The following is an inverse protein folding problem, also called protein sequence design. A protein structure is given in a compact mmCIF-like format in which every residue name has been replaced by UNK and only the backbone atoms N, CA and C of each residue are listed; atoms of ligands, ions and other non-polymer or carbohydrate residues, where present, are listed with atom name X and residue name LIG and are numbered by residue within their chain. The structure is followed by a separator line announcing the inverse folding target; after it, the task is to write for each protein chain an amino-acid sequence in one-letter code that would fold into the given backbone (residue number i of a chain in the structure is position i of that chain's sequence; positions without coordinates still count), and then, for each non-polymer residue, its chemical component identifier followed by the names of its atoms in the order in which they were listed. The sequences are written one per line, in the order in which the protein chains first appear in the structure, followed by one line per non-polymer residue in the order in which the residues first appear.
data_IF_178036941779
#
_entry.id   IF_178036941779
#
_cell.length_a   1.000
_cell.length_b   1.000
_cell.length_c   1.000
_cell.angle_alpha   90.00
_cell.angle_beta   90.00
_cell.angle_gamma   90.00
#
_symmetry.space_group_name_H-M   'P 1'
#
loop_
_entity.id
_entity.type
_entity.pdbx_description
1 polymer ?
#
# COMPACT_ATOMS: atom_id res chain seq x y z
N UNK A 1 15.57 15.77 -10.04
CA UNK A 1 15.11 15.71 -11.57
C UNK A 1 14.85 17.45 -11.25
N UNK A 2 14.81 17.93 -12.90
CA UNK A 2 15.00 19.64 -12.64
C UNK A 2 13.39 20.06 -13.51
N UNK A 3 12.87 20.32 -12.37
CA UNK A 3 11.33 21.09 -12.77
C UNK A 3 11.39 22.20 -13.61
N UNK A 4 12.21 22.22 -14.84
CA UNK A 4 12.04 23.07 -16.27
C UNK A 4 11.28 22.66 -16.91
N UNK A 5 10.47 23.53 -18.10
CA UNK A 5 10.36 23.60 -19.36
C UNK A 5 10.97 23.02 -20.24
N UNK A 6 12.28 23.18 -20.20
CA UNK A 6 13.07 22.53 -21.42
C UNK A 6 13.71 21.19 -20.80
N UNK A 7 13.75 20.46 -19.61
CA UNK A 7 13.78 19.27 -19.02
C UNK A 7 12.08 18.59 -19.12
N UNK A 8 10.97 19.22 -18.78
CA UNK A 8 9.70 18.96 -19.40
C UNK A 8 10.15 18.47 -21.21
N UNK A 9 10.20 19.28 -22.35
CA UNK A 9 10.23 19.20 -23.34
C UNK A 9 11.77 18.26 -24.12
N UNK A 10 12.64 17.94 -23.34
CA UNK A 10 13.62 17.38 -23.44
C UNK A 10 12.97 15.80 -23.24
N UNK A 11 12.35 15.96 -22.11
CA UNK A 11 12.13 14.39 -21.78
C UNK A 11 10.98 13.85 -22.69
N UNK A 12 10.10 14.64 -22.98
CA UNK A 12 8.90 14.36 -23.93
C UNK A 12 9.72 13.92 -25.61
N UNK A 13 10.56 14.85 -25.92
CA UNK A 13 11.38 14.42 -26.96
C UNK A 13 12.21 13.00 -26.84
N UNK A 14 12.81 12.89 -25.81
CA UNK A 14 12.93 11.73 -25.65
C UNK A 14 12.32 10.36 -25.92
N UNK A 15 10.95 10.91 -24.80
CA UNK A 15 10.11 9.81 -25.53
C UNK A 15 9.21 9.07 -26.56
N UNK A 16 9.27 9.92 -27.52
CA UNK A 16 9.12 10.05 -28.59
C UNK A 16 9.99 9.39 -29.35
N UNK A 17 10.87 9.80 -29.38
CA UNK A 17 12.10 9.10 -30.14
C UNK A 17 12.15 7.72 -29.66
N UNK A 18 12.04 7.01 -28.15
CA UNK A 18 12.22 5.99 -27.63
C UNK A 18 10.49 4.98 -28.36
N UNK A 19 9.53 5.70 -28.53
CA UNK A 19 8.28 5.09 -29.17
C UNK A 19 8.77 4.97 -30.27
N UNK A 20 8.97 5.77 -31.36
CA UNK A 20 9.46 5.67 -32.76
C UNK A 20 10.30 4.49 -32.88
N UNK A 21 11.37 4.25 -32.04
CA UNK A 21 12.23 2.74 -32.51
C UNK A 21 12.02 1.65 -31.90
N UNK A 22 10.97 1.57 -30.83
CA UNK A 22 10.18 0.39 -30.57
C UNK A 22 8.91 -0.02 -31.45
N UNK A 23 8.20 0.63 -32.03
CA UNK A 23 7.51 0.72 -33.18
C UNK A 23 8.47 0.22 -34.36
N UNK A 24 9.31 0.27 -34.78
CA UNK A 24 10.34 -0.15 -35.78
C UNK A 24 11.07 -1.54 -35.21
N UNK A 25 11.46 -2.01 -34.12
CA UNK A 25 11.17 -3.41 -33.43
C UNK A 25 10.05 -4.20 -33.52
N UNK A 26 8.93 -3.47 -33.03
CA UNK A 26 7.55 -4.71 -32.97
C UNK A 26 6.87 -5.08 -34.63
N UNK A 27 7.82 -3.98 -35.48
CA UNK A 27 7.33 -4.78 -36.83
C UNK A 27 8.42 -5.26 -37.65
N UNK A 28 9.64 -5.12 -36.99
CA UNK A 28 10.36 -6.50 -37.21
C UNK A 28 10.26 -7.56 -37.08
N UNK A 29 9.58 -7.66 -35.60
CA UNK A 29 8.83 -8.92 -34.94
C UNK A 29 8.14 -9.73 -35.58
N UNK A 30 7.45 -8.63 -36.33
CA UNK A 30 5.89 -9.13 -37.24
C UNK A 30 5.00 -9.24 -36.33
N UNK A 31 4.67 -8.16 -35.79
CA UNK A 31 3.59 -7.48 -35.10
C UNK A 31 3.22 -6.15 -35.55
N UNK A 32 1.74 -5.90 -35.43
CA UNK A 32 1.32 -4.70 -35.83
C UNK A 32 0.70 -3.99 -34.98
N UNK A 33 0.47 -4.41 -33.58
CA UNK A 33 0.19 -4.12 -32.04
C UNK A 33 1.08 -2.74 -31.75
N UNK A 34 -0.53 -1.88 -31.51
CA UNK A 34 -0.45 -0.38 -31.36
C UNK A 34 -0.92 -0.53 -29.87
N UNK A 35 -0.09 0.31 -28.90
CA UNK A 35 -0.15 1.07 -27.41
C UNK A 35 -2.12 1.52 -27.76
N UNK A 36 -2.67 1.16 -27.01
CA UNK A 36 -4.06 1.84 -27.19
C UNK A 36 -4.61 1.98 -25.68
N UNK A 37 -4.75 2.96 -25.04
CA UNK A 37 -5.03 3.11 -23.54
C UNK A 37 -6.94 3.38 -23.59
N UNK A 38 -7.11 2.62 -22.83
CA UNK A 38 -9.03 2.67 -21.97
C UNK A 38 -9.08 4.01 -21.80
N UNK A 39 -10.12 4.88 -22.30
CA UNK A 39 -10.78 5.71 -22.31
C UNK A 39 -10.98 6.46 -20.73
N UNK A 40 -10.82 7.41 -20.40
CA UNK A 40 -11.04 7.70 -18.67
C UNK A 40 -11.72 9.00 -18.79
N UNK A 41 -12.30 9.72 -18.38
CA UNK A 41 -13.13 10.52 -17.91
C UNK A 41 -12.32 11.90 -17.73
N UNK A 42 -12.47 13.35 -18.61
CA UNK A 42 -11.56 13.99 -18.71
C UNK A 42 -11.75 14.58 -17.38
N UNK A 43 -10.59 14.74 -16.50
CA UNK A 43 -10.72 15.71 -14.85
C UNK A 43 -9.67 17.05 -14.89
N UNK A 44 -10.12 17.95 -15.59
CA UNK A 44 -9.87 19.32 -15.92
C UNK A 44 -9.54 20.28 -14.36
N UNK A 45 -8.38 20.82 -14.31
CA UNK A 45 -8.34 21.43 -13.42
C UNK A 45 -8.89 21.42 -12.00
N UNK A 46 -8.55 19.87 -11.55
CA UNK A 46 -8.99 19.16 -10.29
C UNK A 46 -7.73 19.66 -8.84
N UNK A 47 -7.82 19.23 -7.70
CA UNK A 47 -7.52 19.10 -6.85
C UNK A 47 -7.75 18.18 -5.68
N UNK A 48 -7.33 17.45 -5.25
CA UNK A 48 -7.21 16.83 -4.05
C UNK A 48 -6.44 16.84 -3.39
N UNK A 49 -7.04 16.78 -1.81
CA UNK A 49 -5.97 16.85 -1.01
C UNK A 49 -6.55 15.08 -0.22
N UNK A 50 -5.51 14.47 0.83
CA UNK A 50 -5.84 13.49 1.81
C UNK A 50 -6.36 14.25 2.99
N UNK A 51 -7.45 13.54 3.03
CA UNK A 51 -7.89 13.85 4.50
C UNK A 51 -6.63 13.62 5.70
N UNK A 52 -6.93 15.01 6.48
CA UNK A 52 -6.04 15.15 7.67
C UNK A 52 -6.14 15.88 8.28
N UNK A 53 -6.29 16.46 9.81
CA UNK A 53 -6.45 17.37 11.01
C UNK A 53 -5.04 18.44 10.82
N UNK A 54 -4.65 17.65 11.54
CA UNK A 54 -2.80 18.57 11.57
C UNK A 54 -1.79 18.13 10.52
N UNK A 55 -1.05 19.16 9.88
CA UNK A 55 0.34 19.64 9.14
C UNK A 55 1.37 18.62 9.75
N UNK A 56 1.95 17.58 9.97
CA UNK A 56 2.95 16.71 10.63
C UNK A 56 4.38 17.68 10.21
N UNK A 57 4.30 18.76 9.21
CA UNK A 57 5.50 19.55 8.77
C UNK A 57 5.13 21.29 9.65
N UNK A 58 3.59 21.52 10.07
CA UNK A 58 3.69 22.66 10.98
C UNK A 58 3.97 22.42 12.40
N UNK A 59 3.99 21.18 12.86
CA UNK A 59 4.55 21.09 13.90
C UNK A 59 5.91 21.15 14.72
N UNK A 60 6.33 22.21 15.46
CA UNK A 60 7.61 21.71 15.61
C UNK A 60 8.63 20.70 16.11
N UNK A 61 9.93 20.83 15.90
CA UNK A 61 10.48 19.49 16.30
C UNK A 61 10.83 19.09 17.72
N UNK A 62 10.57 19.98 18.20
CA UNK A 62 10.91 19.59 19.35
C UNK A 62 9.54 19.08 20.14
N UNK A 63 8.35 19.29 19.69
CA UNK A 63 7.17 18.58 20.10
C UNK A 63 7.43 17.10 19.52
N UNK A 64 7.89 16.95 18.31
CA UNK A 64 7.96 15.98 17.92
C UNK A 64 8.40 15.01 18.77
N UNK A 65 10.35 15.20 18.88
CA UNK A 65 11.34 14.45 19.86
C UNK A 65 10.71 14.29 21.06
N UNK A 66 9.71 15.40 21.75
CA UNK A 66 9.04 15.28 23.03
C UNK A 66 8.48 14.36 23.16
N UNK A 67 7.65 14.08 22.41
CA UNK A 67 6.82 12.49 22.34
C UNK A 67 7.34 11.79 22.10
N UNK A 68 8.45 11.55 21.30
CA UNK A 68 9.01 10.00 20.61
C UNK A 68 9.80 9.84 22.54
N UNK A 69 10.27 10.77 22.72
CA UNK A 69 11.20 10.48 24.16
C UNK A 69 10.57 10.17 25.37
N UNK A 70 9.27 10.90 24.99
CA UNK A 70 7.97 10.31 26.05
C UNK A 70 7.79 8.98 26.43
N UNK A 71 7.17 8.55 25.43
CA UNK A 71 7.36 7.17 24.68
C UNK A 71 8.11 5.87 24.65
N UNK A 72 9.76 6.60 24.98
CA UNK A 72 10.49 5.73 24.96
C UNK A 72 10.93 5.64 26.77
N UNK A 73 10.99 6.50 27.00
CA UNK A 73 10.71 6.89 28.86
C UNK A 73 9.77 6.01 29.27
N UNK A 74 8.54 5.62 28.99
CA UNK A 74 7.86 5.24 29.68
C UNK A 74 7.75 3.55 29.33
N UNK A 75 8.50 3.06 28.12
CA UNK A 75 9.04 1.87 27.77
C UNK A 75 10.25 1.39 28.37
N UNK A 76 11.09 2.08 28.87
CA UNK A 76 12.02 1.90 29.51
C UNK A 76 11.95 2.03 31.03
N UNK A 77 11.24 2.44 31.56
CA UNK A 77 10.60 2.30 32.89
C UNK A 77 10.12 0.98 33.48
N UNK A 78 9.55 -0.02 32.04
CA UNK A 78 8.80 -1.04 31.75
C UNK A 78 9.83 -2.27 32.78
N UNK A 79 9.37 -2.88 33.72
CA UNK A 79 10.34 -4.17 33.82
C UNK A 79 10.41 -5.67 32.61
N UNK A 80 11.89 -5.58 32.27
CA UNK A 80 12.31 -6.43 31.71
C UNK A 80 12.65 -5.73 29.75
N UNK A 81 12.62 -4.51 29.88
CA UNK A 81 13.16 -3.33 28.58
C UNK A 81 13.85 -3.21 29.14
N UNK A 82 15.54 -3.36 27.93
CA UNK A 82 16.80 -2.88 28.56
C UNK A 82 17.31 -1.88 27.41
N UNK A 83 16.64 -1.73 26.31
CA UNK A 83 16.52 -0.91 25.39
C UNK A 83 15.51 -0.37 24.43
N UNK A 84 15.26 0.82 24.05
CA UNK A 84 13.78 1.18 23.12
C UNK A 84 14.55 1.82 22.12
N UNK A 85 14.33 2.12 20.75
CA UNK A 85 14.69 2.80 19.63
C UNK A 85 13.19 3.23 19.14
N UNK A 86 13.24 4.55 18.80
CA UNK A 86 11.81 5.05 18.28
C UNK A 86 12.31 6.27 17.39
N UNK A 87 11.24 6.33 16.28
CA UNK A 87 11.62 6.61 15.19
C UNK A 87 9.82 7.27 14.26
N UNK A 88 9.76 8.24 13.27
CA UNK A 88 8.70 8.84 13.37
C UNK A 88 9.06 9.32 11.60
N UNK A 89 8.65 8.74 10.61
CA UNK A 89 8.99 8.72 9.04
C UNK A 89 7.47 10.17 8.76
N UNK A 90 7.63 11.16 8.11
CA UNK A 90 6.38 11.53 7.44
C UNK A 90 6.89 11.73 6.18
N UNK A 91 5.78 12.26 5.55
CA UNK A 91 5.28 12.30 4.23
C UNK A 91 4.76 13.59 3.75
N UNK A 92 4.81 14.08 2.99
CA UNK A 92 3.91 15.16 2.38
C UNK A 92 4.48 15.09 1.05
N UNK A 93 3.70 14.66 -0.18
CA UNK A 93 3.72 14.38 -1.63
C UNK A 93 2.69 15.26 -1.86
N UNK A 94 3.56 15.68 -3.17
CA UNK A 94 2.71 16.85 -3.83
C UNK A 94 2.59 15.96 -5.64
N UNK A 95 1.96 15.64 -6.11
CA UNK A 95 1.92 15.84 -8.02
C UNK A 95 1.03 16.56 -8.74
N UNK A 96 1.59 16.70 -9.66
CA UNK A 96 1.00 16.77 -10.75
C UNK A 96 0.93 16.37 -11.91
N UNK A 97 -0.22 16.02 -12.69
CA UNK A 97 -0.76 15.03 -13.63
C UNK A 97 -1.41 16.18 -14.73
N UNK A 98 -1.40 15.87 -15.92
CA UNK A 98 -1.54 16.36 -17.26
C UNK A 98 -1.12 15.69 -18.44
N UNK A 99 -2.78 15.26 -19.11
CA UNK A 99 -2.31 14.56 -20.43
C UNK A 99 -2.88 15.42 -21.85
N UNK A 100 -2.89 14.90 -22.83
CA UNK A 100 -2.97 15.42 -24.40
C UNK A 100 -4.65 15.23 -24.25
N UNK A 101 -5.61 14.45 -23.64
CA UNK A 101 -6.90 14.46 -23.55
C UNK A 101 -7.60 15.45 -22.80
N UNK A 102 -6.64 16.56 -21.74
CA UNK A 102 -7.31 17.38 -21.19
C UNK A 102 -7.68 17.55 -19.91
N UNK A 103 -6.92 16.45 -19.28
CA UNK A 103 -6.69 16.00 -17.68
C UNK A 103 -5.72 16.97 -16.95
N UNK A 104 -6.06 17.47 -16.19
CA UNK A 104 -5.20 18.36 -15.49
C UNK A 104 -5.22 18.46 -13.64
N UNK A 105 -4.48 17.72 -12.94
CA UNK A 105 -5.23 17.23 -11.74
C UNK A 105 -3.82 17.49 -10.89
N UNK A 106 -3.75 17.96 -9.96
CA UNK A 106 -2.96 18.87 -8.88
C UNK A 106 -3.30 17.18 -7.27
N UNK A 107 -2.51 16.48 -6.62
CA UNK A 107 -2.87 15.96 -5.57
C UNK A 107 -1.78 16.49 -4.49
N UNK A 108 -2.37 16.36 -3.46
CA UNK A 108 -1.61 16.59 -2.20
C UNK A 108 -1.66 15.53 -0.99
N UNK A 109 -1.02 14.50 -0.26
CA UNK A 109 -0.53 13.51 0.58
C UNK A 109 -0.25 13.64 1.62
N UNK A 110 -0.59 13.63 2.33
CA UNK A 110 0.33 13.40 3.80
C UNK A 110 -0.05 11.97 4.60
N UNK A 111 1.28 11.14 4.75
CA UNK A 111 1.39 9.76 5.54
C UNK A 111 2.72 10.43 6.72
N UNK A 112 2.20 9.35 7.28
CA UNK A 112 3.03 8.98 8.77
C UNK A 112 3.61 8.00 8.82
N UNK A 113 3.99 7.31 9.98
CA UNK A 113 4.81 6.43 10.35
C UNK A 113 5.63 6.50 11.79
N UNK A 114 4.93 6.59 12.78
CA UNK A 114 5.33 6.75 14.05
C UNK A 114 5.55 4.83 14.06
N UNK A 115 7.32 4.47 15.02
CA UNK A 115 7.28 3.21 15.25
C UNK A 115 8.15 3.43 16.63
N UNK A 116 8.00 2.46 17.62
CA UNK A 116 8.76 2.32 18.35
C UNK A 116 8.94 0.38 18.43
N UNK A 117 10.67 0.36 19.16
CA UNK A 117 10.83 -1.02 19.16
C UNK A 117 11.51 -1.40 20.57
N UNK A 118 10.67 -1.79 21.50
CA UNK A 118 11.36 -1.76 22.78
C UNK A 118 12.51 -3.57 23.22
N UNK A 119 14.01 -3.56 23.47
CA UNK A 119 14.47 -4.70 23.26
C UNK A 119 14.71 -5.40 24.71
N UNK A 120 14.80 -6.92 24.91
CA UNK A 120 14.74 -6.94 26.21
C UNK A 120 16.17 -8.09 26.11
N UNK A 121 17.76 -8.18 27.03
CA UNK A 121 18.54 -8.60 26.61
C UNK A 121 18.62 -9.62 28.36
N UNK A 122 18.88 -10.94 28.19
CA UNK A 122 19.02 -11.81 29.39
C UNK A 122 20.52 -11.31 29.95
N UNK A 123 20.76 -10.66 30.74
CA UNK A 123 21.99 -10.49 31.27
C UNK A 123 23.09 -12.00 31.79
N UNK A 124 22.02 -12.99 32.14
CA UNK A 124 22.77 -14.34 32.18
C UNK A 124 23.34 -15.43 30.78
N UNK A 125 22.24 -15.09 29.87
CA UNK A 125 22.13 -16.42 28.86
C UNK A 125 23.00 -15.50 27.66
N UNK A 126 22.52 -14.61 27.47
CA UNK A 126 22.90 -13.23 26.43
C UNK A 126 22.29 -13.49 25.50
N UNK A 127 20.94 -14.07 25.60
CA UNK A 127 19.52 -14.15 24.92
C UNK A 127 18.70 -12.91 24.55
N UNK A 128 18.31 -12.80 23.54
CA UNK A 128 17.71 -11.20 23.38
C UNK A 128 16.39 -11.07 22.24
N UNK A 129 15.62 -10.26 22.51
CA UNK A 129 14.17 -10.18 21.40
C UNK A 129 13.77 -8.89 21.60
N UNK A 130 13.03 -8.30 20.70
CA UNK A 130 12.36 -7.38 20.59
C UNK A 130 10.90 -7.42 20.07
N UNK A 131 10.12 -6.31 20.81
CA UNK A 131 8.81 -6.31 20.06
C UNK A 131 8.39 -4.80 19.61
N UNK A 132 8.26 -4.78 18.64
CA UNK A 132 8.16 -3.09 17.99
C UNK A 132 6.43 -2.95 17.69
N UNK A 133 6.08 -1.86 17.45
CA UNK A 133 4.55 -1.36 17.38
C UNK A 133 3.87 -1.87 16.57
N UNK A 134 2.75 -2.50 16.65
CA UNK A 134 1.91 -3.06 15.65
C UNK A 134 0.87 -1.98 14.93
N UNK A 135 0.96 -0.84 15.33
CA UNK A 135 0.38 0.52 15.22
C UNK A 135 0.59 1.03 13.23
N UNK A 136 -0.09 0.93 12.66
CA UNK A 136 0.18 1.10 10.95
C UNK A 136 0.55 1.85 10.40
N UNK A 137 1.44 2.21 9.39
CA UNK A 137 1.30 3.35 8.79
C UNK A 137 0.40 4.22 8.09
N UNK A 138 -0.17 5.39 8.44
CA UNK A 138 -1.74 5.80 8.08
C UNK A 138 -1.42 6.93 7.11
N UNK A 139 -2.58 7.52 6.47
CA UNK A 139 -2.44 8.77 5.47
C UNK A 139 -3.12 9.46 6.40
N UNK A 140 -3.06 9.88 7.81
CA UNK A 140 -3.20 10.90 8.43
C UNK A 140 -2.37 11.98 9.00
N UNK A 141 -2.66 12.84 9.72
CA UNK A 141 -1.86 13.99 10.19
C UNK A 141 -1.25 13.93 12.10
N UNK A 142 -0.68 14.86 12.54
CA UNK A 142 -0.29 14.63 13.43
C UNK A 142 -1.31 14.30 14.51
N UNK A 143 -2.13 14.41 14.56
CA UNK A 143 -3.96 13.67 15.32
C UNK A 143 -3.44 12.49 15.39
N UNK A 144 -2.71 11.06 14.78
CA UNK A 144 -2.70 10.14 14.48
C UNK A 144 -1.83 9.50 15.53
N UNK A 145 -0.85 10.71 16.46
CA UNK A 145 -0.21 10.37 17.28
C UNK A 145 -0.57 10.47 18.69
N UNK A 146 -1.52 11.57 18.91
CA UNK A 146 -2.14 12.33 19.61
C UNK A 146 -3.12 11.37 20.09
N UNK A 147 -3.56 9.97 19.82
CA UNK A 147 -4.81 9.16 20.29
C UNK A 147 -5.72 9.17 18.78
N UNK A 148 -5.51 10.03 18.24
CA UNK A 148 -6.90 9.75 16.84
C UNK A 148 -6.47 8.38 16.12
N UNK A 149 -7.76 7.48 15.66
CA UNK A 149 -7.41 6.17 15.42
C UNK A 149 -6.33 4.86 15.57
N UNK A 150 -5.26 5.38 16.64
CA UNK A 150 -4.73 4.56 17.22
C UNK A 150 -4.69 5.13 18.59
N UNK A 151 -4.65 3.76 19.82
CA UNK A 151 -4.62 3.80 21.37
C UNK A 151 -2.86 3.97 21.42
N UNK A 152 -1.81 4.81 21.42
CA UNK A 152 -1.08 4.46 22.05
C UNK A 152 -0.43 4.17 23.47
N UNK A 153 -1.44 4.55 24.25
CA UNK A 153 -1.10 4.84 25.37
C UNK A 153 -1.57 2.86 25.85
N UNK A 154 -2.74 2.20 25.73
CA UNK A 154 -2.73 0.77 25.23
C UNK A 154 -2.18 0.11 24.75
N UNK A 155 -1.10 0.56 23.88
CA UNK A 155 -0.13 0.14 23.02
C UNK A 155 1.42 0.07 23.95
N UNK A 156 1.69 1.36 24.62
CA UNK A 156 2.43 1.33 25.58
C UNK A 156 2.54 0.66 26.61
N UNK A 157 1.60 0.32 27.01
CA UNK A 157 1.35 -0.56 28.32
C UNK A 157 1.55 -2.11 28.23
N UNK A 158 0.71 -2.71 26.61
CA UNK A 158 1.36 -3.63 26.59
C UNK A 158 2.76 -4.45 25.98
N UNK A 159 3.23 -3.91 25.54
CA UNK A 159 4.89 -4.11 24.52
C UNK A 159 5.46 -5.21 25.87
N UNK A 160 5.58 -4.04 26.76
CA UNK A 160 6.39 -5.05 27.77
C UNK A 160 6.30 -6.33 27.99
N UNK A 161 4.98 -6.64 28.17
CA UNK A 161 4.18 -7.60 28.89
C UNK A 161 4.58 -9.03 27.43
N UNK A 162 4.41 -8.15 26.42
CA UNK A 162 4.37 -9.12 24.97
C UNK A 162 5.75 -9.38 24.44
N UNK A 163 7.07 -8.55 24.79
CA UNK A 163 8.34 -8.70 24.68
C UNK A 163 8.27 -10.05 25.89
N UNK A 164 8.16 -9.80 27.26
CA UNK A 164 8.24 -10.72 28.21
C UNK A 164 7.60 -12.14 28.06
N UNK A 165 6.42 -12.42 27.37
CA UNK A 165 6.08 -12.95 26.51
C UNK A 165 6.98 -13.98 25.32
N UNK A 166 7.31 -13.54 25.22
CA UNK A 166 8.30 -13.40 23.83
C UNK A 166 9.15 -14.20 23.79
N UNK A 167 10.18 -13.22 24.85
CA UNK A 167 11.76 -14.20 25.51
C UNK A 167 11.64 -15.38 26.16
N UNK A 168 10.36 -15.76 27.05
CA UNK A 168 9.57 -17.01 27.56
C UNK A 168 9.14 -18.25 26.39
N UNK A 169 9.13 -18.03 25.19
CA UNK A 169 8.59 -18.67 24.18
C UNK A 169 9.43 -19.68 23.90
N UNK A 170 9.45 -20.09 23.84
CA UNK A 170 10.00 -22.03 22.54
C UNK A 170 10.09 -21.81 21.37
N UNK A 171 10.77 -22.42 20.83
CA UNK A 171 11.14 -22.88 19.09
C UNK A 171 10.11 -22.96 18.62
N UNK A 172 9.96 -22.70 17.56
CA UNK A 172 8.87 -23.23 16.88
C UNK A 172 9.04 -24.60 15.91
N UNK A 173 8.60 -26.21 16.52
CA UNK A 173 9.15 -26.81 15.62
C UNK A 173 8.30 -27.04 14.57
N UNK A 174 9.08 -27.05 13.11
CA UNK A 174 8.41 -27.32 11.18
C UNK A 174 6.80 -28.46 11.23
N UNK A 175 5.91 -27.67 10.71
CA UNK A 175 4.95 -28.54 10.01
C UNK A 175 3.77 -27.81 10.36
N UNK A 176 2.73 -28.92 9.90
CA UNK A 176 1.19 -28.47 9.64
C UNK A 176 0.74 -27.85 10.95
N UNK A 177 0.17 -26.66 10.88
CA UNK A 177 -0.17 -26.37 12.13
C UNK A 177 -1.59 -25.17 11.79
N UNK A 178 -2.91 -25.21 12.39
CA UNK A 178 -3.78 -24.21 12.61
C UNK A 178 -2.95 -22.94 12.56
N UNK A 179 -3.25 -21.97 12.09
CA UNK A 179 -2.81 -20.67 12.18
C UNK A 179 -3.72 -19.72 12.89
N UNK A 180 -4.09 -18.96 13.65
CA UNK A 180 -4.99 -17.65 13.75
C UNK A 180 -3.86 -16.45 13.66
N UNK A 181 -4.28 -15.70 12.25
CA UNK A 181 -3.38 -14.64 12.11
C UNK A 181 -3.97 -13.49 13.06
N UNK A 182 -3.29 -12.35 13.67
CA UNK A 182 -3.92 -11.12 14.26
C UNK A 182 -3.75 -10.15 13.23
N UNK A 183 -5.12 -9.38 13.00
CA UNK A 183 -5.30 -8.43 12.06
C UNK A 183 -4.31 -7.49 11.61
N UNK A 184 -2.83 -6.78 12.70
CA UNK A 184 -1.83 -6.46 12.18
C UNK A 184 -0.73 -7.02 11.44
N UNK A 185 -0.61 -8.49 11.33
CA UNK A 185 -0.17 -9.12 10.57
C UNK A 185 -1.13 -9.71 9.10
N UNK A 186 -2.36 -9.18 8.76
CA UNK A 186 -2.62 -9.90 7.47
C UNK A 186 -2.46 -8.49 6.36
N UNK A 187 -2.09 -7.58 6.74
CA UNK A 187 -1.94 -6.60 5.57
C UNK A 187 -0.93 -7.13 4.77
N UNK A 188 0.46 -8.05 5.49
CA UNK A 188 1.37 -8.51 3.77
C UNK A 188 0.81 -9.92 3.57
N UNK A 189 0.24 -10.85 4.45
CA UNK A 189 -0.29 -11.65 4.01
C UNK A 189 -1.33 -11.65 2.65
N UNK A 190 -2.22 -10.64 2.84
CA UNK A 190 -2.65 -10.58 1.97
C UNK A 190 -2.29 -9.70 0.44
N UNK A 191 -1.43 -8.98 0.95
CA UNK A 191 -0.71 -8.37 -0.16
C UNK A 191 0.44 -9.62 -0.91
N UNK A 192 1.11 -10.56 -0.41
CA UNK A 192 2.27 -11.12 -1.04
C UNK A 192 1.35 -12.54 -1.65
N UNK A 193 -0.29 -13.00 -0.82
CA UNK A 193 -0.63 -14.20 -1.50
C UNK A 193 -2.20 -13.58 -2.41
N UNK A 194 -2.73 -12.12 -2.40
CA UNK A 194 -3.67 -11.96 -3.36
C UNK A 194 -3.30 -11.14 -3.53
N UNK A 195 -2.28 -9.99 -3.29
CA UNK A 195 -2.49 -9.26 -4.24
C UNK A 195 -1.53 -8.94 -5.28
N UNK A 196 -0.38 -9.23 -5.36
CA UNK A 196 0.31 -9.60 -6.43
C UNK A 196 -0.40 -10.37 -7.70
N UNK A 197 -1.18 -11.81 -6.87
CA UNK A 197 -1.34 -12.13 -7.83
C UNK A 197 -3.20 -11.95 -8.87
N UNK A 198 -3.58 -11.14 -8.06
CA UNK A 198 -4.66 -10.08 -8.97
C UNK A 198 -4.00 -8.60 -9.62
N UNK A 199 -2.99 -8.74 -9.88
CA UNK A 199 -2.58 -7.80 -10.94
C UNK A 199 -2.37 -8.33 -12.13
N UNK A 200 -2.92 -7.82 -12.91
CA UNK A 200 -3.04 -8.56 -14.29
C UNK A 200 -2.53 -8.65 -15.70
N UNK A 201 -1.36 -7.70 -15.91
CA UNK A 201 -0.28 -7.30 -16.16
C UNK A 201 0.48 -8.76 -15.84
N UNK A 202 0.60 -8.88 -14.22
CA UNK A 202 1.21 -10.70 -13.37
C UNK A 202 0.46 -11.65 -14.42
N UNK A 203 -0.63 -11.76 -14.33
CA UNK A 203 -1.56 -12.48 -14.97
C UNK A 203 -1.73 -12.89 -16.02
N UNK A 204 -1.02 -12.25 -17.22
CA UNK A 204 -0.92 -12.29 -18.55
C UNK A 204 0.55 -12.38 -19.09
N UNK A 205 1.65 -12.20 -17.66
CA UNK A 205 2.89 -13.30 -18.02
C UNK A 205 3.76 -12.11 -18.24
N UNK A 206 3.26 -10.90 -18.27
CA UNK A 206 4.47 -9.47 -18.77
C UNK A 206 5.00 -9.27 -17.43
N UNK A 207 4.91 -10.02 -16.50
CA UNK A 207 6.01 -9.76 -15.24
C UNK A 207 6.44 -10.56 -15.16
N UNK A 208 6.85 -11.97 -16.20
CA UNK A 208 6.84 -13.73 -15.59
C UNK A 208 8.67 -13.50 -15.49
N UNK A 209 9.47 -12.44 -16.19
CA UNK A 209 10.58 -12.43 -15.68
C UNK A 209 11.41 -11.49 -14.99
N UNK A 210 10.22 -11.31 -13.81
CA UNK A 210 10.74 -9.96 -12.92
C UNK A 210 10.04 -10.31 -11.67
N UNK A 211 9.02 -10.95 -11.45
CA UNK A 211 7.91 -10.92 -10.16
C UNK A 211 7.24 -12.57 -10.46
N UNK A 212 7.44 -13.38 -11.17
CA UNK A 212 7.11 -14.43 -11.57
C UNK A 212 5.76 -14.46 -12.17
N UNK A 213 4.87 -15.54 -12.60
CA UNK A 213 3.64 -15.77 -12.89
C UNK A 213 2.50 -15.91 -11.83
N UNK A 214 1.54 -15.42 -12.44
CA UNK A 214 0.15 -15.61 -11.25
C UNK A 214 -0.15 -16.89 -11.40
N UNK A 215 -0.66 -17.33 -10.10
CA UNK A 215 -2.27 -18.56 -10.22
C UNK A 215 -3.21 -18.50 -10.50
N UNK A 216 -3.68 -16.83 -10.46
CA UNK A 216 -5.05 -16.31 -10.31
C UNK A 216 -4.90 -15.94 -12.15
N UNK A 217 -4.45 -16.38 -13.44
CA UNK A 217 -4.48 -16.39 -14.37
C UNK A 217 -5.87 -16.07 -15.14
N UNK A 218 -6.22 -15.65 -16.34
CA UNK A 218 -7.19 -14.53 -16.67
C UNK A 218 -8.52 -15.56 -16.77
N UNK A 219 -8.01 -16.59 -17.59
CA UNK A 219 -9.09 -17.52 -17.45
C UNK A 219 -10.05 -18.51 -16.31
N UNK A 220 -9.37 -18.01 -15.41
CA UNK A 220 -9.41 -18.24 -13.85
C UNK A 220 -10.63 -17.37 -13.35
N UNK A 221 -11.00 -15.69 -14.09
CA UNK A 221 -12.02 -14.94 -13.63
C UNK A 221 -13.33 -15.41 -13.43
N UNK A 222 -13.99 -15.56 -12.24
CA UNK A 222 -15.52 -15.75 -11.72
C UNK A 222 -15.46 -17.78 -11.75
N UNK A 223 -14.31 -18.31 -11.64
CA UNK A 223 -13.84 -19.67 -11.44
C UNK A 223 -13.28 -20.09 -10.18
N UNK A 224 -11.68 -19.48 -9.90
CA UNK A 224 -11.60 -19.78 -9.26
C UNK A 224 -11.59 -19.69 -7.48
N UNK A 225 -11.85 -20.60 -7.09
CA UNK A 225 -12.47 -20.48 -5.86
C UNK A 225 -10.75 -19.81 -4.95
N UNK A 226 -10.78 -18.66 -4.37
CA UNK A 226 -9.21 -18.31 -3.87
C UNK A 226 -9.16 -18.92 -2.45
N UNK A 227 -11.07 -19.27 -1.34
CA UNK A 227 -10.68 -19.36 0.07
C UNK A 227 -11.96 -19.88 -0.03
N UNK A 228 -12.54 -19.77 1.32
CA UNK A 228 -14.16 -20.08 1.90
C UNK A 228 -14.65 -19.14 1.48
N UNK A 229 -16.00 -19.31 1.58
CA UNK A 229 -17.73 -18.31 1.25
C UNK A 229 -17.25 -16.83 2.26
N UNK A 230 -16.61 -16.99 3.19
CA UNK A 230 -16.24 -16.00 4.20
C UNK A 230 -15.65 -15.16 3.68
N UNK A 231 -14.42 -15.55 2.73
CA UNK A 231 -13.23 -14.30 2.68
C UNK A 231 -13.98 -13.52 1.15
N UNK A 232 -13.61 -12.67 1.52
CA UNK A 232 -14.00 -11.20 0.84
C UNK A 232 -12.87 -10.16 0.53
N UNK A 233 -12.56 -9.94 -0.20
CA UNK A 233 -11.24 -8.86 -0.59
C UNK A 233 -11.48 -7.75 -1.51
N UNK A 234 -11.66 -6.71 -1.43
CA UNK A 234 -11.57 -5.73 -1.91
C UNK A 234 -10.84 -4.76 -1.99
N UNK A 235 -10.35 -4.46 -3.33
CA UNK A 235 -8.97 -3.22 -3.99
C UNK A 235 -9.83 -1.93 -3.53
N UNK A 236 -9.18 -1.09 -2.42
CA UNK A 236 -9.72 -0.07 -2.15
C UNK A 236 -8.87 1.18 -2.31
N UNK A 237 -9.07 2.05 -3.51
CA UNK A 237 -7.98 3.46 -3.43
C UNK A 237 -9.13 4.92 -2.66
N UNK A 238 -9.86 4.88 -2.47
CA UNK A 238 -10.85 5.56 -1.62
C UNK A 238 -11.21 5.43 -0.08
N UNK A 239 -10.53 4.68 0.34
CA UNK A 239 -10.52 3.77 1.86
C UNK A 239 -9.84 5.22 2.45
N UNK A 240 -10.57 5.87 3.40
CA UNK A 240 -9.83 7.41 4.12
C UNK A 240 -8.66 6.92 4.74
N UNK A 241 -7.68 7.69 5.08
CA UNK A 241 -6.62 7.71 5.91
C UNK A 241 -5.88 6.24 5.46
N UNK A 242 -6.14 5.28 4.39
CA UNK A 242 -5.45 4.52 3.97
C UNK A 242 -4.20 5.33 3.00
N UNK A 243 -3.38 4.06 3.59
CA UNK A 243 -1.78 4.71 2.78
C UNK A 243 -1.45 4.54 1.27
N UNK A 244 -3.18 3.77 0.71
CA UNK A 244 -2.59 3.48 -0.60
C UNK A 244 -3.94 4.62 -1.22
N UNK A 245 -4.19 5.81 -0.47
CA UNK A 245 -5.69 6.42 -0.96
C UNK A 245 -5.05 7.58 -1.77
N UNK A 246 -5.57 7.86 -2.79
CA UNK A 246 -5.24 9.21 -3.70
C UNK A 246 -7.07 9.82 -4.05
N UNK A 247 -6.51 10.75 -4.82
CA UNK A 247 -7.94 11.22 -5.43
C UNK A 247 -7.87 10.65 -7.39
N UNK A 248 -6.59 10.90 -7.95
CA UNK A 248 -6.02 10.11 -9.02
C UNK A 248 -4.87 8.94 -8.98
N UNK A 249 -4.95 8.19 -9.67
CA UNK A 249 -3.69 7.09 -9.85
C UNK A 249 -2.71 7.65 -11.22
N UNK A 250 -1.17 7.23 -11.05
CA UNK A 250 -0.50 8.24 -12.13
C UNK A 250 -0.86 8.17 -13.47
N UNK A 251 -1.82 7.34 -14.23
CA UNK A 251 -2.25 7.66 -15.65
C UNK A 251 -3.49 8.34 -15.43
N UNK A 252 -4.12 9.20 -14.25
CA UNK A 252 -5.10 10.00 -14.37
C UNK A 252 -6.68 9.47 -13.64
N UNK A 253 -6.12 8.38 -13.70
CA UNK A 253 -7.61 7.87 -13.49
C UNK A 253 -8.26 8.23 -12.39
N UNK A 254 -9.49 7.73 -12.34
CA UNK A 254 -10.18 7.99 -11.19
C UNK A 254 -9.64 7.38 -9.99
N UNK A 255 -9.97 7.27 -8.38
CA UNK A 255 -9.44 6.15 -7.33
C UNK A 255 -11.09 5.74 -7.63
N UNK A 256 -11.25 4.18 -7.45
CA UNK A 256 -12.22 3.58 -6.93
C UNK A 256 -12.24 2.19 -5.83
N UNK A 257 -12.90 1.41 -5.58
CA UNK A 257 -13.25 0.48 -4.82
C UNK A 257 -13.95 -0.77 -5.72
N UNK A 258 -13.34 -1.58 -5.53
CA UNK A 258 -13.96 -3.02 -6.70
C UNK A 258 -13.55 -4.46 -5.66
N UNK A 259 -14.42 -5.29 -5.95
CA UNK A 259 -13.83 -6.67 -5.12
C UNK A 259 -13.18 -7.40 -6.41
N UNK A 260 -11.92 -8.08 -5.49
CA UNK A 260 -10.76 -8.77 -6.03
C UNK A 260 -11.21 -10.26 -6.10
N UNK A 261 -11.83 -10.20 -4.36
CA UNK A 261 -12.64 -12.00 -4.15
C UNK A 261 -14.09 -11.65 -3.23
N UNK A 262 -15.10 -12.21 -4.08
CA UNK A 262 -15.99 -12.07 -3.15
C UNK A 262 -16.80 -13.71 -3.58
N UNK A 263 -17.28 -13.77 -1.75
CA UNK A 263 -17.56 -15.28 -1.13
C UNK A 263 -16.84 -16.49 -1.76
N UNK A 264 -15.28 -16.22 -1.40
CA UNK A 264 -14.32 -16.69 -1.80
C UNK A 264 -14.40 -17.32 -2.96
N UNK A 265 -14.24 -16.48 -4.17
CA UNK A 265 -14.39 -16.60 -5.52
C UNK A 265 -13.58 -15.46 -6.10
N UNK A 266 -12.59 -15.38 -7.11
CA UNK A 266 -12.13 -14.56 -7.84
C UNK A 266 -13.17 -13.68 -8.99
N UNK A 267 -12.96 -12.33 -8.57
CA UNK A 267 -14.02 -11.72 -9.46
C UNK A 267 -13.29 -10.29 -9.99
N UNK A 268 -12.21 -9.97 -9.86
CA UNK A 268 -11.87 -8.91 -10.37
C UNK A 268 -10.11 -8.96 -9.88
N UNK A 269 -9.65 -7.87 -10.52
CA UNK A 269 -7.90 -7.60 -11.12
C UNK A 269 -7.95 -6.13 -11.02
N UNK A 270 -6.35 -6.13 -10.16
CA UNK A 270 -5.90 -4.59 -10.02
C UNK A 270 -5.40 -4.21 -12.29
N UNK A 271 -5.60 -3.35 -12.65
CA UNK A 271 -5.38 -3.28 -13.95
C UNK A 271 -5.31 -1.41 -14.66
N UNK A 272 -4.03 -1.58 -15.23
CA UNK A 272 -3.76 0.18 -15.80
C UNK A 272 -4.84 -0.20 -17.19
N UNK A 273 -4.66 1.41 -17.80
CA UNK A 273 -5.90 1.30 -18.34
C UNK A 273 -5.41 0.77 -20.10
N UNK A 274 -3.80 0.16 -20.27
CA UNK A 274 -3.31 -0.47 -21.51
C UNK A 274 -3.82 -1.81 -21.30
N UNK A 275 -3.81 -2.23 -20.18
CA UNK A 275 -3.99 -3.78 -19.92
C UNK A 275 -5.74 -3.99 -19.63
N UNK A 276 -6.23 -3.01 -19.41
CA UNK A 276 -8.02 -3.01 -19.04
C UNK A 276 -8.33 -3.02 -21.27
N UNK A 277 -7.80 -2.36 -21.71
CA UNK A 277 -8.04 -1.85 -23.42
C UNK A 277 -7.50 -3.06 -23.93
N UNK A 278 -6.05 -4.28 -23.54
CA UNK A 278 -6.20 -5.20 -24.16
C UNK A 278 -7.02 -6.93 -24.22
N UNK A 279 -7.76 -6.50 -22.93
CA UNK A 279 -8.40 -7.68 -22.23
C UNK A 279 -9.84 -7.36 -22.29
N UNK A 280 -10.34 -5.98 -22.78
CA UNK A 280 -11.52 -5.83 -22.93
C UNK A 280 -12.36 -5.30 -22.06
N UNK A 281 -11.77 -5.19 -20.62
CA UNK A 281 -12.38 -4.14 -19.46
C UNK A 281 -12.45 -2.63 -20.13
N UNK A 282 -13.68 -2.73 -19.47
CA UNK A 282 -14.14 -1.13 -20.18
C UNK A 282 -13.30 -0.18 -19.68
N UNK A 283 -12.39 0.14 -18.12
CA UNK A 283 -12.36 1.02 -17.97
C UNK A 283 -10.77 0.49 -16.90
N UNK A 284 -9.33 0.92 -16.17
CA UNK A 284 -8.76 0.74 -15.69
C UNK A 284 -9.21 1.06 -14.05
N UNK A 285 -8.78 0.73 -13.21
CA UNK A 285 -9.38 0.81 -12.09
C UNK A 285 -8.54 1.56 -10.92
N UNK A 286 -7.74 2.38 -11.79
CA UNK A 286 -6.54 3.10 -11.18
C UNK A 286 -5.42 3.03 -10.37
N UNK A 287 -4.80 1.64 -10.78
CA UNK A 287 -3.98 1.37 -10.33
C UNK A 287 -2.43 1.10 -10.89
N UNK A 288 -2.65 2.48 -11.99
CA UNK A 288 -0.97 2.55 -12.21
C UNK A 288 -0.62 3.52 -11.18
N UNK A 289 0.93 3.06 -10.87
CA UNK A 289 1.60 3.73 -10.20
C UNK A 289 2.88 3.72 -10.97
N UNK A 290 3.33 5.67 -10.47
CA UNK A 290 5.10 5.90 -11.38
C UNK A 290 6.15 5.59 -10.25
N UNK A 291 6.85 4.59 -10.18
CA UNK A 291 7.80 4.82 -9.16
C UNK A 291 8.74 6.08 -9.82
N UNK A 292 8.65 6.84 -11.12
CA UNK A 292 9.59 7.78 -10.82
C UNK A 292 8.21 8.66 -12.03
N UNK A 293 8.43 9.91 -12.20
CA UNK A 293 8.04 10.96 -13.26
C UNK A 293 8.20 10.17 -14.88
N UNK A 294 9.21 9.32 -14.87
CA UNK A 294 9.87 8.39 -16.37
C UNK A 294 9.10 7.04 -15.86
N UNK A 295 8.54 6.55 -15.24
CA UNK A 295 8.70 5.13 -14.72
C UNK A 295 7.29 5.00 -14.64
N UNK A 296 6.30 4.75 -15.03
CA UNK A 296 4.44 4.47 -15.11
C UNK A 296 4.74 2.39 -15.09
N UNK A 297 4.41 1.68 -13.46
CA UNK A 297 4.24 0.26 -13.98
C UNK A 297 3.03 0.62 -13.06
N UNK A 298 2.38 -0.75 -12.93
CA UNK A 298 0.84 -1.44 -12.54
C UNK A 298 1.36 -1.71 -10.52
N UNK A 299 2.64 -1.35 -9.99
CA UNK A 299 3.00 -1.52 -8.87
C UNK A 299 2.62 -0.22 -7.88
N UNK A 300 1.77 -0.38 -7.45
CA UNK A 300 1.10 0.55 -6.20
C UNK A 300 -0.55 0.12 -5.48
N UNK A 301 -0.13 -0.81 -4.82
CA UNK A 301 -1.25 -1.48 -4.05
C UNK A 301 -2.67 -0.72 -3.75
N UNK A 302 -4.02 -0.70 -3.95
CA UNK A 302 -5.14 -0.22 -3.36
C UNK A 302 -5.12 -0.88 -1.94
N UNK A 303 -5.43 -0.33 -0.68
CA UNK A 303 -5.95 -0.60 0.30
C UNK A 303 -6.49 -1.72 0.06
N UNK A 304 -6.43 -3.39 0.56
CA UNK A 304 -7.39 -4.26 0.55
C UNK A 304 -8.06 -4.32 2.03
N UNK A 305 -9.53 -4.05 1.91
CA UNK A 305 -10.30 -4.53 3.12
C UNK A 305 -10.59 -5.57 2.89
N UNK A 306 -10.78 -6.59 3.89
CA UNK A 306 -11.29 -7.62 4.53
C UNK A 306 -12.19 -7.64 5.43
N UNK A 307 -13.98 -7.39 4.94
CA UNK A 307 -14.70 -7.24 5.59
C UNK A 307 -15.55 -8.12 5.93
N UNK A 308 -15.92 -8.25 7.14
CA UNK A 308 -17.13 -8.82 7.63
C UNK A 308 -18.70 -7.12 8.42
N UNK A 309 -19.65 -6.91 6.83
CA UNK A 309 -20.30 -6.01 7.49
C UNK A 309 -21.62 -7.12 8.08
N UNK A 310 -21.61 -7.35 9.17
CA UNK A 310 -23.00 -7.23 10.13
C UNK A 310 -22.88 -6.79 11.06
N UNK A 311 -23.97 -5.87 11.17
CA UNK A 311 -23.97 -4.69 12.81
C UNK A 311 -24.58 -5.83 13.77
N UNK A 312 -24.09 -6.34 14.63
CA UNK A 312 -24.46 -7.13 15.53
C UNK A 312 -23.92 -8.38 16.24
N UNK A 313 -23.10 -8.68 16.81
CA UNK A 313 -22.54 -10.13 17.68
C UNK A 313 -21.90 -9.41 18.72
N UNK A 314 -22.22 -9.16 19.94
CA UNK A 314 -21.89 -8.78 21.15
C UNK A 314 -21.74 -10.00 21.27
N UNK A 315 -20.28 -11.02 21.63
CA UNK A 315 -19.81 -11.97 22.70
C UNK A 315 -18.56 -11.11 23.46
N UNK A 316 -18.41 -10.84 24.35
CA UNK A 316 -18.00 -11.80 25.55
C UNK A 316 -17.34 -13.06 25.21
N UNK A 317 -16.15 -13.31 25.65
CA UNK A 317 -15.20 -13.52 26.46
C UNK A 317 -14.77 -13.03 27.43
#
# INVERSE_FOLDING_TARGET
MDLTLNAAAKVASQAVAMAKLSAQVIRAAGSDERVELAGEPVHSEKTWVSSYDIDPFAVPDEEKAGLLAEWSARLLAANGVDHVDASLLTVHENKFYADTAGTVTTQQRVRLHPAFTAVSVDGSSGEFDSMRTVAPPAGRGWEYLTGTGWDWDDELERIPELLAEKMRAPSVDPGLYDLVVDPSNLWLTIHESIGHATELDRALGYEAAYAGTSFATFDQLGKLKYGSELMNVTGDRTAEHGLATVGYDDEGVEAQSWDLVKDGTLVGYQLDRRIARLTGFERSNGCAFADSPGMCRCSGWPMCRCGRTRPGCRRRI
#
